data_IF_601719165554
#
_entry.id   IF_601719165554
#
_cell.length_a   1.000
_cell.length_b   1.000
_cell.length_c   1.000
_cell.angle_alpha   90.00
_cell.angle_beta   90.00
_cell.angle_gamma   90.00
#
_symmetry.space_group_name_H-M   'P 1'
#
loop_
_entity.id
_entity.type
_entity.pdbx_description
1 polymer ?
#
# COMPACT_ATOMS: atom_id res chain seq x y z
N UNK A 1 -6.82 12.84 -21.05
CA UNK A 1 -5.86 12.47 -20.16
C UNK A 1 -6.59 12.26 -18.41
N UNK A 2 -7.19 11.14 -18.57
CA UNK A 2 -8.08 10.58 -17.40
C UNK A 2 -7.70 10.81 -16.09
N UNK A 3 -7.69 11.59 -14.94
CA UNK A 3 -7.01 11.24 -13.36
C UNK A 3 -7.14 9.97 -13.25
N UNK A 4 -5.80 9.26 -12.57
CA UNK A 4 -6.73 7.99 -11.66
C UNK A 4 -6.97 8.91 -10.33
N UNK A 5 -7.61 7.61 -9.62
CA UNK A 5 -8.07 7.60 -8.24
C UNK A 5 -8.34 6.66 -7.80
N UNK A 6 -7.97 6.11 -7.36
CA UNK A 6 -8.76 5.22 -5.62
C UNK A 6 -9.00 6.04 -4.59
N UNK A 7 -10.34 5.50 -5.00
CA UNK A 7 -11.36 5.90 -3.69
C UNK A 7 -11.73 4.51 -2.95
N UNK A 8 -11.46 4.37 -1.48
CA UNK A 8 -11.80 3.07 -1.10
C UNK A 8 -12.74 3.62 0.25
N UNK A 9 -14.02 2.37 -0.26
CA UNK A 9 -15.31 2.48 1.17
C UNK A 9 -15.10 1.53 2.02
N UNK A 10 -15.23 1.90 3.07
CA UNK A 10 -15.71 0.12 4.34
C UNK A 10 -16.99 -0.01 3.49
N UNK A 11 -17.80 -1.31 3.71
CA UNK A 11 -18.98 -1.36 3.13
C UNK A 11 -20.14 -1.29 3.78
N UNK A 12 -20.60 0.18 3.25
CA UNK A 12 -22.22 0.29 3.92
C UNK A 12 -23.45 -0.06 3.58
N UNK A 13 -23.36 -1.29 4.21
CA UNK A 13 -25.46 -1.96 4.22
C UNK A 13 -25.50 -2.28 2.67
N UNK A 14 -24.77 -3.45 1.97
CA UNK A 14 -25.38 -4.15 1.43
C UNK A 14 -25.19 -5.82 1.69
N UNK A 15 -24.45 -6.35 2.45
CA UNK A 15 -25.04 -7.29 2.91
C UNK A 15 -25.66 -7.40 4.26
N UNK A 16 -26.53 -8.45 4.65
CA UNK A 16 -27.25 -8.46 6.24
C UNK A 16 -26.27 -8.88 7.30
N UNK A 17 -24.98 -8.47 7.41
CA UNK A 17 -23.42 -8.21 8.04
C UNK A 17 -22.40 -8.17 7.98
N UNK A 18 -22.08 -7.00 7.20
CA UNK A 18 -20.32 -6.65 7.19
C UNK A 18 -19.60 -6.65 8.55
N UNK A 19 -18.89 -7.63 9.07
CA UNK A 19 -18.09 -7.30 10.33
C UNK A 19 -17.61 -6.02 10.97
N UNK A 20 -17.97 -5.24 12.20
CA UNK A 20 -16.86 -4.48 12.30
C UNK A 20 -15.56 -3.77 12.29
N UNK A 21 -14.99 -4.67 11.49
CA UNK A 21 -13.36 -4.16 11.23
C UNK A 21 -13.05 -2.55 10.68
N UNK A 22 -12.14 -2.35 11.59
CA UNK A 22 -11.43 -1.28 11.21
C UNK A 22 -10.39 -1.05 10.65
N UNK A 23 -10.13 -0.20 9.56
CA UNK A 23 -9.07 -0.03 8.65
C UNK A 23 -7.97 0.84 8.69
N UNK A 24 -6.69 0.53 9.29
CA UNK A 24 -5.91 1.89 8.95
C UNK A 24 -5.64 2.13 7.73
N UNK A 25 -5.59 3.21 7.11
CA UNK A 25 -5.18 3.61 5.28
C UNK A 25 -4.17 4.72 5.52
N UNK A 26 -3.60 5.04 4.75
CA UNK A 26 -2.87 6.14 4.41
C UNK A 26 -2.11 6.18 3.27
N UNK A 27 -1.44 7.44 3.17
CA UNK A 27 -0.28 7.45 1.67
C UNK A 27 0.87 8.37 2.41
N UNK A 28 1.86 8.11 1.64
CA UNK A 28 2.74 9.20 1.98
C UNK A 28 3.13 10.03 0.55
N UNK A 29 3.59 11.24 0.84
CA UNK A 29 3.78 11.98 -0.22
C UNK A 29 5.46 11.99 -0.71
N UNK A 30 5.71 11.84 -2.01
CA UNK A 30 7.49 11.98 -2.32
C UNK A 30 7.88 13.56 -2.78
N UNK A 31 8.76 13.02 -2.37
CA UNK A 31 9.98 14.64 -2.72
C UNK A 31 9.47 15.55 -2.57
N UNK A 32 8.74 16.22 -2.02
CA UNK A 32 7.44 17.66 -1.49
C UNK A 32 8.76 18.78 -1.83
N UNK A 33 8.47 20.20 -2.08
CA UNK A 33 9.10 21.21 -2.78
C UNK A 33 10.28 21.52 -0.97
N UNK A 34 9.70 20.91 -0.23
CA UNK A 34 10.31 21.49 1.05
C UNK A 34 11.16 20.33 1.71
N UNK A 35 11.30 19.36 0.71
CA UNK A 35 12.07 18.19 0.80
C UNK A 35 11.70 17.25 1.54
N UNK A 36 10.37 17.22 2.21
CA UNK A 36 10.09 16.47 2.99
C UNK A 36 9.09 15.48 2.30
N UNK A 37 8.67 13.62 3.15
CA UNK A 37 7.60 13.32 2.97
C UNK A 37 6.69 13.30 3.54
N UNK A 38 5.46 13.59 3.26
CA UNK A 38 4.29 13.66 4.59
C UNK A 38 3.32 12.66 4.36
N UNK A 39 3.30 12.03 5.76
CA UNK A 39 2.51 10.81 5.71
C UNK A 39 0.81 11.53 6.25
N UNK A 40 -0.14 10.92 5.30
CA UNK A 40 -1.77 11.11 5.75
C UNK A 40 -2.72 10.00 5.81
N UNK A 41 -3.08 9.90 7.39
CA UNK A 41 -3.75 8.50 7.54
C UNK A 41 -5.20 8.73 8.38
N UNK A 42 -5.60 7.66 7.83
CA UNK A 42 -6.73 7.55 9.13
C UNK A 42 -7.38 6.14 9.23
N UNK A 43 -7.79 5.89 10.35
CA UNK A 43 -8.65 4.77 10.90
C UNK A 43 -10.37 4.93 10.07
N UNK A 44 -10.54 3.99 8.88
CA UNK A 44 -11.61 4.02 8.32
C UNK A 44 -12.61 3.12 9.29
N UNK A 45 -13.39 3.48 9.77
CA UNK A 45 -14.92 2.75 9.63
C UNK A 45 -16.03 2.66 8.95
N UNK A 46 -16.94 1.80 9.68
CA UNK A 46 -18.15 1.27 8.31
C UNK A 46 -18.68 2.46 7.79
N UNK A 47 -18.54 3.22 6.36
CA UNK A 47 -19.41 3.91 5.94
C UNK A 47 -18.05 5.07 5.30
N UNK A 48 -16.62 5.19 6.07
CA UNK A 48 -16.04 6.65 6.06
C UNK A 48 -15.64 6.00 4.16
N UNK A 49 -15.41 6.97 3.71
CA UNK A 49 -14.65 7.31 2.27
C UNK A 49 -12.35 7.67 2.78
N UNK A 50 -11.93 7.08 1.80
CA UNK A 50 -10.67 7.87 1.71
C UNK A 50 -10.33 7.61 0.47
N UNK A 51 -9.30 8.93 0.06
CA UNK A 51 -9.08 9.02 -1.13
C UNK A 51 -7.67 8.82 -1.30
N UNK A 52 -7.12 7.93 -2.27
CA UNK A 52 -5.20 7.74 -2.63
C UNK A 52 -5.34 8.36 -4.39
N UNK A 53 -4.35 9.84 -3.25
CA UNK A 53 -3.67 10.33 -4.99
C UNK A 53 -2.84 9.15 -5.65
N UNK A 54 -2.77 9.23 -6.78
CA UNK A 54 -2.24 8.79 -8.21
C UNK A 54 -0.79 8.47 -7.88
N UNK A 55 -0.02 7.27 -7.75
CA UNK A 55 1.37 7.09 -7.93
C UNK A 55 2.50 7.70 -6.58
N UNK A 56 1.54 7.41 -5.59
CA UNK A 56 1.80 7.85 -4.05
C UNK A 56 1.95 6.48 -3.51
N UNK A 57 2.64 6.00 -2.50
CA UNK A 57 2.85 4.90 -1.79
C UNK A 57 1.90 5.41 -0.75
N UNK A 58 1.11 4.26 -0.66
CA UNK A 58 -0.38 3.83 0.17
C UNK A 58 0.18 2.40 0.86
N UNK A 59 -1.08 2.52 1.99
CA UNK A 59 -0.69 1.03 2.47
C UNK A 59 -2.34 1.20 3.45
N UNK A 60 -3.02 0.00 3.44
CA UNK A 60 -3.86 -0.61 4.14
C UNK A 60 -3.52 -1.65 5.35
N UNK A 61 -3.80 -1.40 6.40
CA UNK A 61 -3.41 -2.36 7.80
C UNK A 61 -4.98 -2.42 8.46
N UNK A 62 -5.53 -3.84 8.85
CA UNK A 62 -6.47 -4.19 9.56
C UNK A 62 -5.98 -4.51 11.09
N UNK A 63 -5.98 -3.00 12.50
CA UNK A 63 -5.55 -3.00 13.05
C UNK A 63 -6.16 -3.81 14.52
N UNK A 64 -7.20 -4.05 13.90
CA UNK A 64 -8.51 -4.87 14.87
C UNK A 64 -8.60 -6.45 14.85
N UNK A 65 -9.07 -6.94 15.51
CA UNK A 65 -9.44 -8.21 16.21
C UNK A 65 -10.56 -9.42 14.78
N UNK A 66 -10.97 -8.24 13.93
CA UNK A 66 -12.17 -8.64 13.63
C UNK A 66 -11.89 -8.36 12.15
N UNK A 67 -12.34 -9.56 11.37
CA UNK A 67 -12.13 -9.00 9.63
C UNK A 67 -12.19 -7.79 9.07
N UNK A 68 -11.81 -6.86 8.49
CA UNK A 68 -12.57 -5.71 7.43
C UNK A 68 -12.74 -6.24 6.50
N UNK A 69 -13.58 -5.62 5.87
CA UNK A 69 -13.95 -5.51 4.40
C UNK A 69 -13.31 -3.94 3.95
N UNK A 70 -12.92 -3.77 2.93
CA UNK A 70 -12.95 -2.54 2.03
C UNK A 70 -13.25 -2.95 0.34
N UNK A 71 -14.25 -2.05 -0.10
CA UNK A 71 -14.34 -1.93 -1.52
C UNK A 71 -13.27 -0.55 -2.15
N UNK A 72 -12.63 -0.95 -3.57
CA UNK A 72 -11.68 -0.03 -4.34
C UNK A 72 -12.66 0.37 -5.33
N UNK A 73 -12.70 1.90 -5.61
CA UNK A 73 -13.11 2.12 -6.67
C UNK A 73 -12.39 2.44 -7.65
N UNK A 74 -11.40 2.09 -8.60
CA UNK A 74 -10.38 2.60 -9.69
C UNK A 74 -11.03 3.28 -10.85
N UNK A 75 -10.45 4.81 -11.06
CA UNK A 75 -10.87 5.27 -12.32
C UNK A 75 -10.40 4.80 -13.73
N UNK A 76 -9.83 3.64 -13.66
CA UNK A 76 -9.17 3.07 -14.96
C UNK A 76 -9.21 1.33 -14.77
N UNK A 77 -9.82 1.06 -16.26
CA UNK A 77 -9.48 -0.57 -16.28
C UNK A 77 -8.45 -1.32 -15.84
N UNK A 78 -7.49 -0.81 -16.42
CA UNK A 78 -5.92 -1.19 -16.27
C UNK A 78 -5.40 -0.31 -15.60
N UNK A 79 -5.49 -0.52 -14.03
CA UNK A 79 -5.28 1.02 -12.79
C UNK A 79 -3.42 0.26 -12.53
N UNK A 80 -3.58 -1.06 -12.91
CA UNK A 80 -1.82 -1.61 -12.02
C UNK A 80 -1.76 -1.89 -10.86
N UNK A 81 -1.02 -2.43 -9.94
CA UNK A 81 -0.67 -2.70 -8.76
C UNK A 81 0.72 -2.97 -8.61
N UNK A 82 1.39 -2.35 -7.96
CA UNK A 82 2.78 -2.18 -7.73
C UNK A 82 2.91 -2.72 -6.05
N UNK A 83 3.69 -3.68 -5.92
CA UNK A 83 3.36 -4.06 -4.52
C UNK A 83 5.18 -3.93 -3.96
N UNK A 84 5.56 -2.67 -3.53
CA UNK A 84 6.23 -2.29 -3.49
C UNK A 84 7.96 -2.93 -3.01
N UNK A 85 7.61 -4.09 -1.83
CA UNK A 85 8.70 -4.54 -1.13
C UNK A 85 8.52 -6.30 -2.37
N UNK A 86 7.48 -6.97 -2.76
CA UNK A 86 8.02 -7.50 -3.56
C UNK A 86 8.93 -7.14 -4.73
N UNK A 87 8.47 -6.20 -5.62
CA UNK A 87 9.44 -5.33 -6.72
C UNK A 87 10.38 -5.47 -6.51
N UNK A 88 10.91 -4.55 -5.05
CA UNK A 88 12.44 -3.90 -4.66
C UNK A 88 13.05 -5.37 -4.33
N UNK A 89 12.29 -5.96 -3.18
CA UNK A 89 13.04 -7.38 -3.10
C UNK A 89 13.03 -8.92 -3.51
N UNK A 90 11.47 -9.17 -4.12
CA UNK A 90 11.51 -10.20 -4.75
C UNK A 90 11.61 -10.21 -6.50
N UNK A 91 11.99 -9.14 -7.38
CA UNK A 91 12.53 -9.39 -8.57
C UNK A 91 13.12 -10.60 -9.09
N UNK A 92 12.84 -10.91 -10.23
CA UNK A 92 13.28 -12.04 -10.98
C UNK A 92 14.25 -11.74 -12.57
N UNK A 93 14.85 -10.91 -12.51
CA UNK A 93 16.29 -11.39 -11.84
C UNK A 93 16.11 -10.52 -10.68
N UNK A 94 16.82 -10.65 -9.69
CA UNK A 94 16.82 -9.53 -8.61
C UNK A 94 17.60 -8.82 -8.57
N UNK A 95 17.37 -7.55 -7.57
CA UNK A 95 18.05 -6.20 -8.26
C UNK A 95 19.41 -6.64 -7.24
N UNK A 96 21.00 -5.82 -8.12
CA UNK A 96 21.90 -6.19 -7.59
C UNK A 96 22.02 -5.69 -5.85
N UNK A 97 22.42 -6.65 -5.13
CA UNK A 97 22.42 -6.26 -3.42
C UNK A 97 23.03 -4.99 -3.09
N UNK A 98 24.03 -4.81 -3.66
CA UNK A 98 25.21 -3.30 -3.39
C UNK A 98 24.57 -2.25 -3.56
N UNK A 99 23.36 -2.44 -4.90
CA UNK A 99 22.53 -0.68 -5.16
C UNK A 99 21.80 -0.78 -3.85
N UNK A 100 20.55 -2.20 -3.85
CA UNK A 100 19.83 -1.82 -2.44
C UNK A 100 20.62 -1.59 -1.50
N UNK A 101 21.95 -2.12 -0.98
CA UNK A 101 22.31 -2.18 0.12
C UNK A 101 23.17 -0.41 0.54
N UNK A 102 23.41 0.36 -0.50
CA UNK A 102 23.86 1.52 -0.88
C UNK A 102 22.39 2.63 -0.51
N UNK A 103 21.34 2.17 -1.52
CA UNK A 103 20.01 2.28 -1.58
C UNK A 103 19.34 2.90 -0.26
N UNK A 104 19.66 1.79 0.75
CA UNK A 104 18.35 1.91 1.60
C UNK A 104 19.73 1.91 2.92
N UNK A 105 20.97 2.09 2.58
CA UNK A 105 21.62 2.60 3.52
C UNK A 105 21.75 1.59 5.08
N UNK A 106 22.15 0.12 4.15
CA UNK A 106 22.26 -0.65 5.58
C UNK A 106 23.13 -1.70 5.08
N UNK A 107 23.56 -2.51 6.01
CA UNK A 107 24.89 -3.86 5.47
C UNK A 107 24.10 -4.58 4.56
N UNK A 108 25.03 -5.17 3.43
CA UNK A 108 24.11 -6.31 2.39
C UNK A 108 23.83 -7.59 2.66
N UNK A 109 24.20 -7.98 4.05
CA UNK A 109 23.37 -9.04 4.61
C UNK A 109 21.98 -8.86 5.05
N UNK A 110 21.43 -7.90 5.62
CA UNK A 110 20.16 -7.21 5.28
C UNK A 110 19.71 -7.33 4.32
N UNK A 111 19.92 -6.74 3.25
CA UNK A 111 19.54 -7.12 1.94
C UNK A 111 19.39 -8.66 1.46
N UNK A 112 20.73 -9.48 1.86
CA UNK A 112 20.22 -10.52 1.39
C UNK A 112 19.79 -11.25 2.35
N UNK A 113 19.05 -10.91 3.86
CA UNK A 113 17.79 -11.60 4.38
C UNK A 113 16.66 -11.27 3.54
N UNK A 114 16.25 -9.82 3.28
CA UNK A 114 15.10 -9.30 2.66
C UNK A 114 14.65 -10.27 1.26
N UNK A 115 15.83 -10.33 0.62
CA UNK A 115 15.70 -10.90 -0.75
C UNK A 115 15.31 -12.07 -0.84
N UNK A 116 15.88 -12.99 0.32
CA UNK A 116 15.44 -14.43 0.86
C UNK A 116 13.54 -14.63 1.28
N UNK A 117 13.47 -13.76 1.42
CA UNK A 117 11.82 -14.02 2.23
C UNK A 117 10.66 -14.51 1.00
N UNK A 118 10.07 -14.75 0.95
CA UNK A 118 8.81 -15.59 0.70
C UNK A 118 7.93 -14.50 0.50
N UNK A 119 7.69 -13.87 -0.72
CA UNK A 119 6.32 -13.28 -1.26
C UNK A 119 5.24 -13.93 -1.74
N UNK A 120 4.11 -13.09 -1.29
CA UNK A 120 2.84 -14.09 -1.55
C UNK A 120 2.63 -13.00 -1.79
N UNK A 121 1.14 -13.03 -3.16
CA UNK A 121 0.25 -12.56 -3.66
C UNK A 121 -0.33 -11.90 -2.92
N UNK A 122 -0.64 -10.54 -2.26
CA UNK A 122 -1.11 -10.14 -1.08
C UNK A 122 -2.78 -9.28 -2.02
N UNK A 123 -2.53 -9.85 -3.52
CA UNK A 123 -4.22 -8.62 -3.97
C UNK A 123 -4.99 -9.93 -4.74
#
# INVERSE_FOLDING_TARGET
>A
MTLKKLVMFVNGKFCKDPMQGTLYVGFVTSNQKDGKNRLFTKVLNKGDVFVFPIGLIHFQFNKGHTPAVAFAALSSQNAGVITIANAVFGSDPPINPDVLAKAFQVDKNIIDHLQKQFWYDNN
#
